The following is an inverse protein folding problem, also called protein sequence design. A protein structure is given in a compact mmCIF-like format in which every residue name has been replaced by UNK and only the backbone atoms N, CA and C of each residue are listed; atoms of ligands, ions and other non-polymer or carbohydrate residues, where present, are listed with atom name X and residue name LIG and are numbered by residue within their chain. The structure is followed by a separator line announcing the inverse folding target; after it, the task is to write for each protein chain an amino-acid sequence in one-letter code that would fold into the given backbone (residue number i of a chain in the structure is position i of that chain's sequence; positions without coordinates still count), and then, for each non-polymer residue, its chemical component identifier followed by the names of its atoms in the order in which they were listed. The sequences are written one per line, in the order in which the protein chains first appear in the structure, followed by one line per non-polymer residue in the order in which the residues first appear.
data_IF_000193783468
#
_entry.id   IF_000193783468
#
_cell.length_a   1.000
_cell.length_b   1.000
_cell.length_c   1.000
_cell.angle_alpha   90.00
_cell.angle_beta   90.00
_cell.angle_gamma   90.00
#
_symmetry.space_group_name_H-M   'P 1'
#
loop_
_entity.id
_entity.type
_entity.pdbx_description
1 polymer ?
#
# COMPACT_ATOMS: atom_id res chain seq x y z
N UNK A 1 1.57 -8.40 10.76
CA UNK A 1 1.07 -7.57 10.07
C UNK A 1 -0.26 -8.78 9.95
N UNK A 2 -1.36 -8.68 10.82
CA UNK A 2 -2.48 -9.46 10.19
C UNK A 2 -3.64 -8.62 9.77
N UNK A 3 -3.72 -7.91 8.45
CA UNK A 3 -4.88 -7.45 8.11
C UNK A 3 -5.56 -8.19 7.65
N UNK A 4 -5.68 -9.27 7.29
CA UNK A 4 -6.41 -10.59 6.59
C UNK A 4 -7.12 -11.43 8.04
N UNK A 5 -6.55 -10.54 9.38
CA UNK A 5 -7.63 -11.05 10.20
C UNK A 5 -8.16 -9.56 11.03
N UNK A 6 -8.03 -8.73 10.68
CA UNK A 6 -8.66 -7.31 10.95
C UNK A 6 -10.07 -7.26 11.62
N UNK A 7 -10.35 -6.67 12.34
CA UNK A 7 -11.56 -6.71 12.84
C UNK A 7 -12.69 -5.99 11.98
N UNK A 8 -11.81 -5.06 10.99
CA UNK A 8 -12.53 -4.31 9.75
C UNK A 8 -13.25 -5.24 8.83
N UNK A 9 -12.71 -5.99 8.49
CA UNK A 9 -12.19 -7.09 7.05
C UNK A 9 -13.94 -8.01 7.78
N UNK A 10 -13.61 -8.67 9.09
CA UNK A 10 -15.19 -8.90 9.39
C UNK A 10 -16.14 -8.29 9.58
N UNK A 11 -16.17 -7.20 10.25
CA UNK A 11 -17.17 -6.14 9.98
C UNK A 11 -18.32 -6.40 8.61
N UNK A 12 -17.18 -5.59 7.80
CA UNK A 12 -17.67 -5.46 6.48
C UNK A 12 -18.24 -6.98 5.81
N UNK A 13 -17.88 -8.10 6.16
CA UNK A 13 -18.26 -9.10 5.77
C UNK A 13 -19.38 -9.85 6.32
N UNK A 14 -19.32 -9.50 7.94
CA UNK A 14 -20.50 -9.69 8.64
C UNK A 14 -21.91 -8.56 8.15
N UNK A 15 -21.71 -7.46 7.31
CA UNK A 15 -22.48 -6.58 6.74
C UNK A 15 -22.90 -6.80 5.37
N UNK A 16 -22.35 -7.49 4.36
CA UNK A 16 -22.48 -8.08 3.04
C UNK A 16 -23.16 -9.61 3.39
N UNK A 17 -23.25 -10.51 4.84
CA UNK A 17 -24.14 -11.27 4.54
C UNK A 17 -25.50 -11.10 4.91
N UNK A 18 -25.28 -9.79 6.22
CA UNK A 18 -26.75 -9.33 6.28
C UNK A 18 -27.45 -8.62 5.24
N UNK A 19 -26.62 -7.83 4.36
CA UNK A 19 -27.51 -7.35 2.93
C UNK A 19 -27.83 -8.26 1.79
N UNK A 20 -26.85 -9.19 1.92
CA UNK A 20 -27.41 -10.13 1.10
C UNK A 20 -28.51 -10.83 1.16
N UNK A 21 -28.94 -11.12 2.74
CA UNK A 21 -30.29 -11.79 2.82
C UNK A 21 -30.02 -12.76 4.23
N UNK A 22 -29.13 -12.81 4.86
CA UNK A 22 -28.18 -13.53 6.69
C UNK A 22 -26.88 -14.91 5.58
N UNK A 23 -27.07 -15.56 6.68
CA UNK A 23 -26.11 -16.58 6.67
C UNK A 23 -26.13 -18.07 5.51
N UNK A 24 -27.66 -18.55 5.89
CA UNK A 24 -28.05 -19.30 5.35
C UNK A 24 -28.45 -18.82 3.54
N UNK A 25 -28.56 -17.67 3.18
CA UNK A 25 -28.66 -17.52 1.90
C UNK A 25 -26.84 -17.51 1.47
N UNK A 26 -26.17 -16.48 1.57
CA UNK A 26 -24.96 -16.46 1.98
C UNK A 26 -23.69 -17.67 1.68
N UNK A 27 -24.17 -18.87 2.51
CA UNK A 27 -23.79 -20.34 2.14
C UNK A 27 -24.11 -21.03 0.91
N UNK A 28 -25.36 -20.93 0.25
CA UNK A 28 -26.00 -21.23 -0.56
C UNK A 28 -25.13 -20.63 -1.71
N UNK A 29 -25.07 -19.24 -1.71
CA UNK A 29 -24.48 -18.50 -3.23
C UNK A 29 -22.72 -19.09 -3.30
N UNK A 30 -22.39 -18.83 -2.15
CA UNK A 30 -20.80 -19.28 -1.67
C UNK A 30 -20.35 -20.63 -2.11
N UNK A 31 -21.57 -21.38 -1.77
CA UNK A 31 -21.44 -23.47 -2.08
C UNK A 31 -20.75 -23.68 -0.83
N UNK A 32 -20.84 -23.24 0.23
CA UNK A 32 -20.48 -23.86 1.70
C UNK A 32 -21.26 -24.13 2.42
N UNK A 33 -20.70 -24.78 3.47
CA UNK A 33 -21.57 -24.73 4.95
C UNK A 33 -22.21 -23.44 5.78
N UNK A 34 -22.98 -23.15 6.12
CA UNK A 34 -23.18 -22.05 6.97
C UNK A 34 -22.45 -22.12 8.59
N UNK A 35 -21.81 -23.18 8.94
CA UNK A 35 -20.86 -22.87 9.53
C UNK A 35 -20.01 -23.10 9.39
N UNK A 36 -19.39 -22.48 7.97
CA UNK A 36 -18.38 -21.85 7.37
C UNK A 36 -18.81 -20.71 7.36
N UNK A 37 -19.52 -19.81 7.12
CA UNK A 37 -19.90 -18.57 7.22
C UNK A 37 -19.54 -18.06 8.86
N UNK A 38 -20.73 -18.67 9.45
CA UNK A 38 -20.58 -18.55 11.03
C UNK A 38 -19.23 -18.68 11.70
N UNK A 39 -18.30 -19.41 11.49
CA UNK A 39 -17.31 -19.51 11.88
C UNK A 39 -15.91 -18.12 11.11
N UNK A 40 -15.86 -17.66 10.05
CA UNK A 40 -15.90 -16.60 9.45
C UNK A 40 -16.14 -15.09 9.86
N UNK A 41 -17.55 -15.19 9.85
CA UNK A 41 -18.01 -13.71 10.96
C UNK A 41 -17.31 -14.13 12.40
N UNK A 42 -17.32 -14.69 13.48
CA UNK A 42 -16.28 -14.92 14.62
C UNK A 42 -14.88 -14.91 14.33
N UNK A 43 -14.49 -15.36 13.62
CA UNK A 43 -12.70 -14.70 13.32
C UNK A 43 -12.40 -16.16 13.46
N UNK A 44 -13.06 -17.43 13.82
CA UNK A 44 -12.60 -19.17 14.13
C UNK A 44 -11.85 -19.25 12.75
N UNK A 45 -12.63 -18.93 11.61
CA UNK A 45 -11.94 -18.84 9.75
C UNK A 45 -11.83 -17.97 9.17
N UNK A 46 -10.58 -17.90 8.18
CA UNK A 46 -9.61 -16.77 7.46
C UNK A 46 -11.03 -16.77 6.35
N UNK A 47 -11.27 -15.38 5.93
CA UNK A 47 -12.48 -15.09 5.20
C UNK A 47 -11.17 -15.00 3.65
N UNK A 48 -11.69 -15.76 2.97
CA UNK A 48 -10.78 -16.22 1.39
C UNK A 48 -11.35 -14.93 0.41
N UNK A 49 -11.18 -14.55 -0.99
CA UNK A 49 -11.36 -13.59 -1.96
C UNK A 49 -12.80 -14.70 -2.70
N UNK A 50 -12.41 -15.72 -2.82
CA UNK A 50 -13.67 -16.93 -3.15
C UNK A 50 -15.34 -16.36 -1.97
N UNK A 51 -14.99 -16.00 -1.04
CA UNK A 51 -16.32 -16.08 -0.14
C UNK A 51 -16.47 -14.34 -0.20
N UNK A 52 -15.90 -13.35 -0.06
CA UNK A 52 -16.02 -12.02 0.30
C UNK A 52 -16.57 -11.71 -1.23
N UNK A 53 -16.23 -12.41 -2.45
CA UNK A 53 -15.94 -11.23 -3.84
C UNK A 53 -17.36 -11.73 -4.31
N UNK A 54 -18.15 -12.87 -4.16
CA UNK A 54 -19.18 -13.70 -4.71
C UNK A 54 -20.37 -12.65 -4.23
N UNK A 55 -20.22 -12.31 -2.86
CA UNK A 55 -20.81 -11.27 -2.14
C UNK A 55 -21.25 -10.29 -2.48
N UNK A 56 -19.81 -9.42 -2.92
CA UNK A 56 -19.82 -7.97 -2.91
C UNK A 56 -20.37 -7.84 -4.55
N UNK A 57 -19.90 -8.78 -5.53
CA UNK A 57 -20.79 -8.83 -6.95
C UNK A 57 -22.10 -8.79 -6.73
N UNK A 58 -22.93 -9.90 -5.90
CA UNK A 58 -24.14 -9.70 -5.86
C UNK A 58 -24.96 -8.56 -5.10
N UNK A 59 -24.45 -8.34 -3.62
CA UNK A 59 -24.72 -6.60 -3.17
C UNK A 59 -24.74 -5.79 -4.02
N UNK A 60 -23.72 -5.64 -5.11
CA UNK A 60 -23.04 -5.02 -5.86
C UNK A 60 -22.74 -3.47 -4.95
N UNK A 61 -21.58 -4.14 -3.99
CA UNK A 61 -20.40 -2.55 -3.34
C UNK A 61 -19.90 -4.14 -2.99
N UNK A 62 -18.86 -2.89 -3.12
CA UNK A 62 -17.13 -3.59 -2.87
C UNK A 62 -16.65 -3.28 -1.86
N UNK A 63 -17.03 -2.78 -0.35
CA UNK A 63 -16.30 -2.25 0.39
C UNK A 63 -14.69 -2.93 1.14
N UNK A 64 -14.44 -4.31 0.91
CA UNK A 64 -13.36 -4.91 1.30
C UNK A 64 -12.31 -5.10 0.08
N UNK A 65 -12.79 -4.89 -0.96
CA UNK A 65 -12.09 -5.00 -1.84
C UNK A 65 -11.59 -3.13 -2.31
N UNK A 66 -12.56 -2.48 -2.20
CA UNK A 66 -12.23 -0.84 -1.65
C UNK A 66 -10.97 -0.85 -0.66
N UNK A 67 -10.92 -1.52 0.57
CA UNK A 67 -10.53 -1.36 1.65
C UNK A 67 -9.13 -1.72 1.56
N UNK A 68 -8.58 -2.95 0.25
CA UNK A 68 -7.69 -3.28 -0.01
C UNK A 68 -7.07 -2.57 -0.99
N UNK A 69 -7.86 -2.03 -1.99
CA UNK A 69 -7.28 -1.10 -2.93
C UNK A 69 -6.27 0.17 -2.28
N UNK A 70 -7.34 0.70 -0.88
CA UNK A 70 -7.02 1.85 -0.39
C UNK A 70 -5.37 1.74 0.45
N UNK A 71 -5.37 0.05 0.65
CA UNK A 71 -4.03 -0.44 1.36
C UNK A 71 -3.36 0.32 0.24
N UNK A 72 -3.41 -0.56 -0.68
CA UNK A 72 -1.86 -0.89 -1.83
C UNK A 72 -1.89 1.18 -2.30
N UNK A 73 -2.73 2.07 -2.36
CA UNK A 73 -3.05 3.07 -2.41
C UNK A 73 -1.68 3.91 -1.11
N UNK A 74 -2.01 3.40 0.25
CA UNK A 74 -1.34 4.02 0.98
C UNK A 74 0.39 3.30 0.73
N UNK A 75 0.33 1.96 0.39
CA UNK A 75 1.51 1.40 0.52
C UNK A 75 2.74 1.81 -0.44
N UNK A 76 2.07 2.46 -1.79
CA UNK A 76 2.48 2.69 -2.79
C UNK A 76 3.44 4.19 -2.92
N UNK A 77 2.39 5.34 -1.91
CA UNK A 77 2.81 6.09 -1.67
C UNK A 77 4.03 6.28 -0.91
N UNK A 78 3.74 5.61 0.22
CA UNK A 78 4.84 5.20 1.32
C UNK A 78 6.28 4.91 0.65
N UNK A 79 6.29 3.71 0.04
CA UNK A 79 7.57 3.05 -0.59
C UNK A 79 7.94 3.97 -1.49
N UNK A 80 7.13 5.23 -2.12
CA UNK A 80 7.71 5.45 -3.30
C UNK A 80 8.79 6.50 -2.98
N UNK A 81 7.98 7.23 -1.54
CA UNK A 81 8.41 8.30 -0.67
C UNK A 81 9.95 7.82 -0.21
N UNK A 82 10.21 6.78 0.42
CA UNK A 82 11.00 5.59 1.20
C UNK A 82 12.13 5.50 0.08
N UNK A 83 11.90 5.27 -1.11
CA UNK A 83 12.48 5.13 -2.26
C UNK A 83 13.25 5.82 -2.90
N UNK A 84 12.65 7.33 -2.78
CA UNK A 84 12.92 8.61 -3.18
C UNK A 84 14.31 9.29 -2.03
N UNK A 85 13.90 8.87 -0.62
CA UNK A 85 14.67 9.62 0.67
C UNK A 85 15.80 8.59 -0.27
N UNK A 86 15.52 7.76 -0.07
CA UNK A 86 17.04 6.51 -0.36
C UNK A 86 18.13 6.86 -1.38
N UNK A 87 17.58 6.93 -2.39
CA UNK A 87 18.11 7.72 -2.97
C UNK A 87 18.49 9.26 -3.70
N UNK A 88 17.61 9.89 -2.41
CA UNK A 88 18.51 11.13 -2.64
C UNK A 88 19.64 11.29 -1.69
N UNK A 89 19.87 10.67 -0.46
CA UNK A 89 20.85 9.86 0.36
C UNK A 89 22.06 9.61 -0.37
N UNK A 90 21.30 9.10 -1.14
CA UNK A 90 22.84 8.10 -1.84
C UNK A 90 23.68 9.61 -2.67
N UNK A 91 22.83 10.01 -3.44
CA UNK A 91 23.33 10.49 -4.61
C UNK A 91 24.27 12.18 -3.65
N UNK A 92 23.51 12.79 -2.68
CA UNK A 92 23.84 13.80 -1.98
C UNK A 92 25.29 12.96 -1.22
N UNK A 93 25.54 11.71 -0.99
CA UNK A 93 27.19 11.16 -0.26
C UNK A 93 28.28 11.30 -1.41
N UNK A 94 28.00 11.64 -2.04
CA UNK A 94 29.22 11.77 -3.74
C UNK A 94 29.71 13.26 -3.53
N UNK A 95 28.83 14.05 -3.16
CA UNK A 95 28.48 15.37 -3.17
C UNK A 95 29.40 16.00 -2.52
N UNK A 96 30.10 15.67 -1.27
CA UNK A 96 30.69 16.17 -0.01
C UNK A 96 32.26 15.83 -0.99
N UNK A 97 32.44 14.72 -1.33
CA UNK A 97 33.87 14.46 -1.63
C UNK A 97 34.14 15.28 -2.76
N UNK A 98 33.07 15.24 -3.64
CA UNK A 98 33.49 15.78 -4.89
C UNK A 98 33.55 17.67 -4.82
N UNK A 99 32.87 18.18 -3.69
CA UNK A 99 33.31 19.88 -3.06
C UNK A 99 34.84 19.63 -2.76
N UNK A 100 35.09 19.01 -1.76
CA UNK A 100 36.63 18.64 -0.96
C UNK A 100 37.63 18.57 -2.52
N UNK A 101 37.36 17.78 -3.26
CA UNK A 101 38.49 17.71 -4.60
C UNK A 101 38.75 19.15 -5.06
N UNK A 102 37.23 19.89 -5.15
CA UNK A 102 37.39 21.08 -6.00
C UNK A 102 38.20 21.98 -4.89
N UNK A 103 38.05 22.55 -3.71
CA UNK A 103 38.77 22.76 -2.99
C UNK A 103 39.83 22.73 -2.64
N UNK A 104 40.28 21.66 -2.57
CA UNK A 104 41.71 20.89 -1.90
C UNK A 104 42.75 21.07 -3.49
N UNK A 105 42.09 20.80 -4.50
CA UNK A 105 42.98 20.53 -6.14
C UNK A 105 42.28 21.65 -6.71
N UNK A 106 41.18 21.91 -7.01
CA UNK A 106 40.69 22.72 -7.91
C UNK A 106 40.23 22.17 -8.88
N UNK A 107 39.87 20.78 -8.83
CA UNK A 107 39.47 20.04 -9.79
C UNK A 107 37.69 19.59 -9.18
N UNK A 108 37.21 20.20 -10.52
CA UNK A 108 35.62 20.71 -10.84
C UNK A 108 35.26 19.20 -11.41
N UNK A 109 35.87 18.20 -11.87
CA UNK A 109 35.16 17.19 -12.57
C UNK A 109 34.46 16.31 -12.09
N UNK A 110 34.59 16.00 -10.79
CA UNK A 110 33.49 15.53 -9.98
C UNK A 110 32.48 16.21 -9.38
N UNK A 111 32.54 17.55 -8.93
CA UNK A 111 31.78 18.19 -8.64
C UNK A 111 30.18 18.37 -9.77
N UNK A 112 31.57 18.28 -11.62
CA UNK A 112 30.35 18.84 -12.51
C UNK A 112 29.61 17.60 -12.77
N UNK A 113 29.67 16.63 -12.30
CA UNK A 113 29.08 14.92 -12.79
C UNK A 113 27.88 14.68 -11.04
N UNK A 114 28.52 14.88 -10.29
CA UNK A 114 27.69 14.63 -9.18
C UNK A 114 26.45 15.71 -8.25
N UNK A 115 26.82 17.00 -8.96
CA UNK A 115 26.14 18.03 -8.54
C UNK A 115 24.93 18.14 -9.42
N UNK A 116 24.52 17.71 -10.59
CA UNK A 116 23.69 17.40 -11.38
C UNK A 116 22.54 16.29 -11.08
N UNK A 117 23.38 15.41 -10.47
CA UNK A 117 22.56 14.19 -10.12
C UNK A 117 21.84 14.01 -8.69
N UNK A 118 22.72 14.63 -7.86
CA UNK A 118 22.21 14.90 -6.44
C UNK A 118 21.21 16.04 -6.54
N UNK A 119 20.95 17.14 -7.22
CA UNK A 119 19.76 18.13 -7.26
C UNK A 119 19.06 17.37 -8.30
N UNK A 120 18.91 17.32 -9.39
CA UNK A 120 17.81 16.37 -9.80
C UNK A 120 16.89 15.16 -8.96
N UNK A 121 17.72 14.37 -8.21
CA UNK A 121 16.96 13.67 -6.77
C UNK A 121 16.17 14.37 -6.23
N UNK A 122 17.00 15.69 -5.78
CA UNK A 122 15.89 16.15 -5.00
C UNK A 122 15.37 16.86 -5.10
N UNK A 123 15.29 17.62 -6.34
CA UNK A 123 14.51 18.37 -7.19
C UNK A 123 12.99 17.11 -7.40
N UNK A 124 13.26 15.94 -7.45
CA UNK A 124 12.01 14.78 -7.69
C UNK A 124 11.57 14.61 -6.10
N UNK A 125 12.42 14.95 -5.31
CA UNK A 125 11.87 14.59 -3.65
C UNK A 125 11.09 15.78 -3.55
N UNK A 126 11.45 16.72 -3.82
CA UNK A 126 10.59 18.03 -3.26
C UNK A 126 9.60 18.25 -3.95
N UNK A 127 9.31 17.51 -5.41
CA UNK A 127 8.08 17.68 -6.16
C UNK A 127 7.18 16.85 -5.51
N UNK A 128 8.11 15.78 -5.23
CA UNK A 128 6.69 14.57 -4.48
C UNK A 128 6.02 15.21 -3.09
N UNK A 129 6.56 15.35 -2.48
CA UNK A 129 6.40 16.58 -1.30
C UNK A 129 5.09 17.08 -1.78
N UNK A 130 5.32 18.48 -2.47
CA UNK A 130 4.56 19.33 -2.53
C UNK A 130 3.20 18.67 -3.18
N UNK A 131 2.67 17.57 -3.81
CA UNK A 131 2.38 17.27 -4.43
C UNK A 131 1.32 16.20 -3.89
N UNK A 132 1.80 16.46 -2.02
CA UNK A 132 1.16 15.44 -1.38
C UNK A 132 0.03 16.26 -0.12
N UNK A 133 0.33 17.55 -0.21
CA UNK A 133 -0.26 18.81 0.31
C UNK A 133 -1.73 19.02 -0.33
#
# INVERSE_FOLDING_TARGET
MQVYRGPAIRALYKQLVADFGGVEAAAHLIGCEKGTISKQMNGHAAIGAEHYGALEDEVGRWPITELMFARRERSSQEVERDALIMSAMRELADVGPALLALAAKGDAAAIMKEGPEALEVLNRLVRHVENQE
#
